data_IF_073531657742
#
_entry.id   IF_073531657742
#
_cell.length_a   1.000
_cell.length_b   1.000
_cell.length_c   1.000
_cell.angle_alpha   90.00
_cell.angle_beta   90.00
_cell.angle_gamma   90.00
#
_symmetry.space_group_name_H-M   'P 1'
#
loop_
_entity.id
_entity.type
_entity.pdbx_description
1 polymer ?
#
# COMPACT_ATOMS: atom_id res chain seq x y z
N UNK A 1 20.10 0.38 1.85
CA UNK A 1 20.15 -0.39 0.22
C UNK A 1 20.37 0.21 -0.89
N UNK A 2 20.64 0.13 -1.90
CA UNK A 2 20.78 1.04 -3.04
C UNK A 2 19.57 0.28 -4.04
N UNK A 3 18.97 1.24 -5.11
CA UNK A 3 17.67 0.52 -5.71
C UNK A 3 17.94 -0.30 -6.53
N UNK A 4 19.33 -0.58 -7.09
CA UNK A 4 19.61 -2.11 -7.93
C UNK A 4 19.40 -3.14 -7.14
N UNK A 5 19.64 -2.82 -5.87
CA UNK A 5 19.66 -4.21 -5.12
C UNK A 5 18.29 -4.73 -4.67
N UNK A 6 17.95 -3.49 -4.37
CA UNK A 6 16.33 -3.51 -3.78
C UNK A 6 15.51 -4.17 -5.03
N UNK A 7 15.33 -3.84 -6.34
CA UNK A 7 14.66 -4.18 -7.71
C UNK A 7 15.29 -5.60 -7.97
N UNK A 8 16.67 -6.29 -7.71
CA UNK A 8 16.95 -7.53 -7.78
C UNK A 8 16.32 -8.39 -6.55
N UNK A 9 16.55 -7.87 -5.25
CA UNK A 9 15.73 -9.04 -4.25
C UNK A 9 14.00 -8.93 -4.15
N UNK A 10 13.62 -7.86 -5.16
CA UNK A 10 12.12 -7.69 -5.10
C UNK A 10 11.40 -9.21 -6.13
N UNK A 11 12.50 -8.83 -7.15
CA UNK A 11 11.97 -9.67 -8.98
C UNK A 11 12.17 -11.12 -8.06
N UNK A 12 12.85 -11.48 -7.70
CA UNK A 12 12.45 -12.61 -6.92
C UNK A 12 11.04 -13.21 -6.71
N UNK A 13 10.22 -12.60 -5.56
CA UNK A 13 9.47 -12.58 -5.21
C UNK A 13 8.03 -12.96 -5.54
N UNK A 14 8.39 -12.41 -7.28
CA UNK A 14 7.23 -12.11 -7.87
C UNK A 14 7.21 -12.46 -9.39
N UNK A 15 5.81 -12.56 -9.81
CA UNK A 15 5.86 -13.06 -11.58
C UNK A 15 5.77 -11.36 -12.53
N UNK A 16 6.32 -11.57 -13.54
CA UNK A 16 6.60 -10.33 -14.14
C UNK A 16 5.99 -9.31 -14.49
N UNK A 17 4.60 -9.58 -14.56
CA UNK A 17 3.04 -8.56 -14.30
C UNK A 17 3.64 -7.63 -13.23
N UNK A 18 3.49 -8.57 -12.19
CA UNK A 18 3.84 -7.92 -10.71
C UNK A 18 4.95 -6.71 -10.66
N UNK A 19 5.75 -7.41 -11.16
CA UNK A 19 7.41 -6.84 -11.57
C UNK A 19 7.03 -5.35 -11.90
N UNK A 20 6.43 -5.48 -13.05
CA UNK A 20 6.27 -4.21 -13.65
C UNK A 20 5.32 -2.90 -12.82
N UNK A 21 4.10 -3.40 -12.36
CA UNK A 21 3.11 -2.89 -11.67
C UNK A 21 4.46 -2.58 -10.23
N UNK A 22 4.86 -2.74 -9.45
CA UNK A 22 6.04 -2.28 -8.99
C UNK A 22 7.15 -1.56 -9.48
N UNK A 23 7.48 -1.13 -10.38
CA UNK A 23 8.28 -0.63 -10.91
C UNK A 23 7.36 0.84 -11.06
N UNK A 24 6.13 0.63 -11.84
CA UNK A 24 5.16 1.39 -12.01
C UNK A 24 5.29 2.54 -10.56
N UNK A 25 4.87 1.76 -9.62
CA UNK A 25 4.49 2.00 -8.14
C UNK A 25 5.71 2.59 -7.58
N UNK A 26 6.78 2.63 -7.73
CA UNK A 26 8.03 3.41 -7.20
C UNK A 26 7.84 4.37 -8.12
N UNK A 27 7.90 4.47 -9.52
CA UNK A 27 8.25 6.11 -9.98
C UNK A 27 6.97 6.76 -9.78
N UNK A 28 5.95 6.04 -9.30
CA UNK A 28 4.81 7.13 -9.00
C UNK A 28 4.90 7.62 -7.94
N UNK A 29 5.92 7.10 -6.72
CA UNK A 29 5.77 7.17 -5.61
C UNK A 29 7.00 8.45 -5.70
N UNK A 30 8.25 8.12 -6.00
CA UNK A 30 9.27 9.39 -6.11
C UNK A 30 8.23 10.54 -6.68
N UNK A 31 8.05 10.38 -7.52
CA UNK A 31 7.22 11.63 -8.02
C UNK A 31 6.09 12.45 -7.45
N UNK A 32 5.25 11.66 -6.15
CA UNK A 32 4.30 12.16 -5.60
C UNK A 32 5.44 12.57 -4.38
N UNK A 33 6.86 12.07 -3.92
CA UNK A 33 7.18 12.38 -2.71
C UNK A 33 7.68 13.29 -3.31
N UNK A 34 8.23 14.01 -4.18
CA UNK A 34 8.50 15.18 -4.57
C UNK A 34 7.71 16.49 -4.06
N UNK A 35 6.43 16.21 -4.70
CA UNK A 35 5.25 16.96 -5.16
C UNK A 35 5.17 17.55 -3.42
N UNK A 36 5.20 15.99 -2.33
CA UNK A 36 4.71 16.53 -1.11
C UNK A 36 5.58 16.40 0.02
N UNK A 37 6.66 16.42 -0.47
CA UNK A 37 7.79 16.97 0.21
C UNK A 37 8.30 15.57 1.22
N UNK A 38 8.14 14.59 0.95
CA UNK A 38 8.29 13.24 1.62
C UNK A 38 10.06 12.84 1.24
N UNK A 39 10.24 12.13 1.76
CA UNK A 39 12.10 11.57 1.59
C UNK A 39 11.63 10.52 0.69
N UNK A 40 12.29 11.10 -0.60
CA UNK A 40 12.15 10.13 -1.88
C UNK A 40 12.94 8.75 -2.00
N UNK A 41 14.00 8.78 -0.98
CA UNK A 41 14.68 7.46 -0.96
C UNK A 41 13.47 6.75 0.04
N UNK A 42 12.99 6.63 0.94
CA UNK A 42 11.92 6.34 1.49
C UNK A 42 10.61 5.65 0.92
N UNK A 43 9.96 6.82 0.14
CA UNK A 43 9.21 6.40 -1.16
C UNK A 43 9.64 5.40 -1.83
N UNK A 44 11.35 5.22 -2.43
CA UNK A 44 11.42 4.12 -3.53
C UNK A 44 11.74 2.68 -2.64
N UNK A 45 12.11 2.67 -1.67
CA UNK A 45 12.36 1.72 -0.85
C UNK A 45 10.65 1.04 -0.44
N UNK A 46 10.01 2.02 0.01
CA UNK A 46 8.56 1.19 0.49
C UNK A 46 8.01 1.31 -0.31
N UNK A 47 8.12 1.83 -2.22
CA UNK A 47 7.11 1.75 -2.92
C UNK A 47 7.95 0.15 -3.74
N UNK A 48 9.12 -0.02 -3.70
CA UNK A 48 10.18 -1.47 -4.35
C UNK A 48 9.38 -2.91 -3.37
N UNK A 49 8.88 -2.59 -2.30
CA UNK A 49 8.91 -3.20 -1.05
C UNK A 49 7.13 -3.45 -1.23
N UNK A 50 6.36 -2.98 -1.42
CA UNK A 50 4.60 -2.79 -0.76
C UNK A 50 4.21 -3.97 -1.21
N UNK A 51 4.38 -4.72 -2.17
CA UNK A 51 3.85 -5.88 -2.22
C UNK A 51 4.87 -7.11 -2.57
N UNK A 52 5.79 -7.03 -1.37
CA UNK A 52 7.18 -8.40 -1.45
C UNK A 52 5.89 -9.68 -1.24
N UNK A 53 5.06 -9.46 -0.70
CA UNK A 53 4.61 -11.01 0.11
C UNK A 53 3.16 -11.26 -1.06
N UNK A 54 3.06 -10.29 -2.20
CA UNK A 54 1.65 -10.61 -3.16
C UNK A 54 1.56 -11.76 -3.77
N UNK A 55 2.76 -12.35 -3.93
CA UNK A 55 2.98 -14.04 -4.94
C UNK A 55 3.47 -15.09 -3.42
N UNK A 56 3.33 -14.38 -1.96
CA UNK A 56 3.87 -15.65 -1.11
C UNK A 56 2.56 -16.74 -1.23
N UNK A 57 2.85 -18.13 -0.76
CA UNK A 57 1.86 -18.61 -0.58
C UNK A 57 0.50 -18.40 0.64
N UNK A 58 -0.74 -18.72 0.22
CA UNK A 58 -1.20 -18.51 1.15
C UNK A 58 -1.45 -19.04 2.62
N UNK A 59 -0.98 -19.69 2.63
CA UNK A 59 -0.54 -20.91 3.92
C UNK A 59 0.02 -20.50 4.63
N UNK A 60 1.23 -19.89 4.02
CA UNK A 60 2.38 -19.28 5.03
C UNK A 60 2.01 -18.25 5.01
N UNK A 61 1.66 -17.23 4.27
CA UNK A 61 0.89 -16.28 5.20
C UNK A 61 0.25 -16.28 6.50
N UNK A 62 -1.20 -17.04 6.27
CA UNK A 62 -1.83 -17.71 7.44
C UNK A 62 -0.52 -18.41 8.28
N UNK A 63 0.01 -18.92 8.37
CA UNK A 63 0.88 -19.15 9.36
C UNK A 63 1.45 -18.33 10.52
N UNK A 64 2.19 -17.54 9.65
CA UNK A 64 2.92 -16.03 9.85
C UNK A 64 2.14 -15.19 10.50
N UNK A 65 1.27 -14.78 10.20
CA UNK A 65 -0.32 -14.06 10.98
C UNK A 65 -0.74 -14.72 11.76
N UNK A 66 -0.30 -16.39 12.08
CA UNK A 66 -1.21 -16.86 13.48
C UNK A 66 0.36 -17.07 14.51
N UNK A 67 1.65 -17.11 14.04
CA UNK A 67 2.63 -16.69 14.89
C UNK A 67 2.50 -15.93 15.61
N UNK A 68 3.17 -14.97 14.74
CA UNK A 68 3.89 -13.73 15.15
C UNK A 68 3.11 -11.97 15.50
N UNK A 69 3.21 -11.41 16.42
CA UNK A 69 2.44 -10.33 16.16
C UNK A 69 1.96 -9.43 15.41
N UNK A 70 1.13 -10.08 14.41
CA UNK A 70 0.05 -9.98 13.27
C UNK A 70 -1.43 -9.40 14.18
N UNK A 71 -2.00 -8.34 13.55
CA UNK A 71 -3.42 -8.69 13.65
C UNK A 71 -4.26 -10.00 13.66
N UNK A 72 -4.79 -10.55 14.22
CA UNK A 72 -5.47 -12.46 14.16
C UNK A 72 -6.73 -12.12 13.17
N UNK A 73 -7.39 -11.03 13.72
CA UNK A 73 -8.52 -11.05 12.95
C UNK A 73 -8.25 -10.59 11.10
N UNK A 74 -7.70 -10.72 10.93
CA UNK A 74 -7.02 -10.31 9.25
C UNK A 74 -7.68 -11.64 9.10
N UNK A 75 -7.66 -12.87 9.64
CA UNK A 75 -7.95 -14.19 9.00
C UNK A 75 -9.48 -14.12 8.97
N UNK A 76 -10.27 -13.10 9.30
CA UNK A 76 -11.59 -13.26 9.32
C UNK A 76 -11.92 -12.36 7.49
N UNK A 77 -11.30 -12.09 7.27
CA UNK A 77 -11.37 -11.03 6.37
C UNK A 77 -10.66 -11.07 4.48
N UNK A 78 -10.78 -11.02 3.75
CA UNK A 78 -10.02 -11.23 2.59
C UNK A 78 -8.89 -11.57 2.36
N UNK A 79 -8.42 -12.43 1.89
CA UNK A 79 -6.71 -12.84 2.18
C UNK A 79 -5.76 -11.89 1.06
N UNK A 80 -6.59 -11.71 0.15
CA UNK A 80 -5.73 -9.76 -0.69
C UNK A 80 -5.43 -8.83 0.30
N UNK A 81 -5.52 -8.85 1.76
CA UNK A 81 -5.31 -8.08 2.61
C UNK A 81 -4.18 -8.40 3.48
N UNK A 82 -3.87 -10.01 3.18
CA UNK A 82 -2.93 -10.38 3.91
C UNK A 82 -0.94 -9.57 3.80
N UNK A 83 -1.17 -9.98 2.55
CA UNK A 83 0.12 -9.74 1.98
C UNK A 83 1.05 -7.82 2.39
N UNK A 84 0.07 -7.07 2.60
CA UNK A 84 0.70 -6.11 3.23
C UNK A 84 1.15 -6.18 4.48
N UNK A 85 0.56 -6.41 5.83
CA UNK A 85 1.18 -7.02 7.06
C UNK A 85 2.58 -8.16 7.28
N UNK A 86 2.02 -8.94 6.28
CA UNK A 86 3.25 -10.12 6.06
C UNK A 86 4.30 -9.87 5.38
N UNK A 87 4.04 -9.18 4.42
CA UNK A 87 4.99 -8.07 3.56
C UNK A 87 6.25 -7.02 4.16
N UNK A 88 5.44 -6.32 5.19
CA UNK A 88 6.21 -5.49 6.10
C UNK A 88 7.43 -6.32 7.36
N UNK A 89 6.31 -7.09 7.85
CA UNK A 89 6.98 -8.32 8.42
C UNK A 89 8.12 -9.08 7.71
N UNK A 90 7.98 -9.77 6.73
CA UNK A 90 8.85 -10.69 5.76
C UNK A 90 10.26 -9.35 5.48
N UNK A 91 10.21 -8.32 4.69
CA UNK A 91 10.66 -7.48 4.52
C UNK A 91 11.38 -7.26 5.52
N UNK A 92 11.12 -6.68 6.81
CA UNK A 92 12.11 -6.85 8.23
C UNK A 92 12.99 -7.90 8.29
N UNK A 93 12.28 -9.20 8.18
CA UNK A 93 13.08 -10.29 8.61
C UNK A 93 14.45 -10.80 7.69
N UNK A 94 13.84 -10.95 5.46
CA UNK A 94 14.17 -11.67 4.99
C UNK A 94 15.05 -10.26 4.40
N UNK A 95 14.60 -8.93 4.28
CA UNK A 95 15.46 -7.94 3.99
C UNK A 95 16.41 -7.18 4.97
N UNK A 96 16.00 -7.22 5.70
CA UNK A 96 16.65 -6.33 6.91
C UNK A 96 16.51 -4.70 6.99
N UNK A 97 15.39 -4.34 6.50
CA UNK A 97 14.69 -3.10 6.53
C UNK A 97 14.00 -2.80 7.80
N UNK A 98 14.89 -1.96 8.75
CA UNK A 98 14.22 -1.81 10.17
C UNK A 98 13.76 -0.16 9.88
N UNK A 99 13.65 0.42 9.18
CA UNK A 99 12.99 1.97 8.96
C UNK A 99 11.56 1.82 9.32
N UNK A 100 11.26 2.42 10.40
CA UNK A 100 9.81 2.51 10.86
C UNK A 100 8.45 2.87 9.83
N UNK A 101 8.91 4.21 9.10
CA UNK A 101 7.91 4.73 8.30
C UNK A 101 8.01 3.95 7.19
N UNK A 102 9.27 2.97 6.54
CA UNK A 102 8.73 2.45 5.89
C UNK A 102 7.86 1.01 6.15
N UNK A 103 8.45 0.64 7.01
CA UNK A 103 7.79 -0.70 7.07
C UNK A 103 6.23 -0.35 7.35
N UNK A 104 6.16 0.51 7.85
CA UNK A 104 4.32 1.00 8.39
C UNK A 104 4.59 1.46 7.03
N UNK A 105 4.08 2.35 6.12
CA UNK A 105 3.82 2.55 4.59
C UNK A 105 3.64 1.09 3.74
N UNK A 106 4.61 -0.04 4.02
CA UNK A 106 4.29 -0.72 3.25
C UNK A 106 3.06 -2.03 4.03
N UNK A 107 3.42 -2.04 5.40
CA UNK A 107 2.17 -2.62 6.10
C UNK A 107 0.12 -2.26 5.93
N UNK A 108 0.22 -0.96 5.76
CA UNK A 108 -1.39 -0.37 5.62
C UNK A 108 -1.51 0.15 4.08
N UNK A 109 -0.81 0.07 3.02
CA UNK A 109 -0.74 0.33 1.47
C UNK A 109 -1.97 -0.32 1.03
N UNK A 110 -2.79 -1.25 1.95
CA UNK A 110 -3.83 -1.97 1.42
C UNK A 110 -5.55 -1.52 1.85
N UNK A 111 -5.21 -0.62 2.81
CA UNK A 111 -6.33 -1.04 4.07
C UNK A 111 -6.02 0.99 4.48
N UNK A 112 -4.86 1.42 4.32
CA UNK A 112 -4.73 2.51 4.95
C UNK A 112 -4.66 2.16 6.79
N UNK A 113 -4.69 3.50 7.47
CA UNK A 113 -4.82 3.78 8.98
C UNK A 113 -5.46 4.94 9.43
N UNK A 114 -5.37 5.40 10.59
CA UNK A 114 -6.36 6.61 11.51
C UNK A 114 -4.83 7.65 11.23
N UNK A 115 -3.89 7.18 10.95
CA UNK A 115 -2.48 8.05 11.01
C UNK A 115 -2.02 7.58 10.39
N UNK A 116 -2.23 7.70 9.06
CA UNK A 116 -1.51 7.92 7.74
C UNK A 116 -0.47 8.84 7.66
N UNK A 117 0.85 8.69 8.09
CA UNK A 117 1.90 9.88 7.53
C UNK A 117 1.84 10.20 5.95
N UNK A 118 2.86 11.20 5.92
CA UNK A 118 2.05 11.55 4.09
C UNK A 118 3.10 10.43 3.66
N UNK A 119 4.33 9.47 4.03
CA UNK A 119 4.82 8.54 2.96
C UNK A 119 3.53 7.33 2.97
N UNK A 120 2.91 6.79 3.94
CA UNK A 120 1.40 5.95 3.62
C UNK A 120 0.73 6.69 2.55
N UNK A 121 0.58 7.95 2.82
CA UNK A 121 -0.68 8.37 1.41
C UNK A 121 0.41 7.98 0.36
N UNK A 122 1.40 8.68 0.20
CA UNK A 122 2.43 8.35 -0.80
C UNK A 122 2.19 7.15 -1.63
N UNK A 123 2.23 6.11 -0.41
CA UNK A 123 2.28 4.67 -1.46
C UNK A 123 0.90 4.89 -1.54
N UNK A 124 0.27 4.59 -0.41
CA UNK A 124 -1.32 3.91 -1.02
C UNK A 124 -2.04 4.33 -2.63
N UNK A 125 -1.43 5.81 -2.51
CA UNK A 125 -2.10 6.66 -3.74
C UNK A 125 -1.47 6.22 -5.00
N UNK A 126 0.17 5.70 -5.22
CA UNK A 126 1.00 5.33 -5.81
C UNK A 126 0.08 3.49 -6.18
N UNK A 127 -0.01 2.89 -5.62
CA UNK A 127 -0.40 2.13 -6.32
C UNK A 127 -1.69 2.08 -6.57
N UNK A 128 -2.68 2.85 -6.30
CA UNK A 128 -3.66 3.01 -7.34
C UNK A 128 -4.25 3.54 -8.48
N UNK A 129 -2.91 4.37 -8.66
CA UNK A 129 -2.57 5.21 -10.01
C UNK A 129 -1.62 5.14 -10.83
N UNK A 130 -0.81 4.48 -10.42
CA UNK A 130 0.11 3.52 -11.49
C UNK A 130 0.03 3.47 -12.83
N UNK A 131 1.05 3.84 -14.16
CA UNK A 131 0.50 4.15 -15.12
C UNK A 131 -0.26 2.57 -15.56
N UNK A 132 0.40 1.43 -15.43
CA UNK A 132 -0.36 0.06 -15.60
C UNK A 132 -1.91 0.04 -15.22
N UNK A 133 -2.17 0.80 -14.02
CA UNK A 133 -3.97 0.56 -13.65
C UNK A 133 -5.03 1.19 -15.08
N UNK A 134 -5.52 0.08 -15.27
CA UNK A 134 -6.83 0.40 -15.89
C UNK A 134 -8.31 -0.20 -15.39
N UNK A 135 -8.80 1.10 -15.06
CA UNK A 135 -10.22 0.84 -14.24
C UNK A 135 -10.99 2.39 -14.23
N UNK A 136 -12.32 1.97 -14.55
CA UNK A 136 -13.14 2.72 -14.22
C UNK A 136 -12.91 3.83 -13.07
N UNK A 137 -12.20 5.63 -13.51
CA UNK A 137 -12.52 6.73 -13.01
C UNK A 137 -10.68 6.61 -12.41
N UNK A 138 -9.63 5.75 -12.62
CA UNK A 138 -8.49 5.77 -12.83
C UNK A 138 -7.77 7.16 -13.13
N UNK A 139 -7.87 7.72 -13.81
CA UNK A 139 -8.11 9.22 -14.47
C UNK A 139 -8.26 10.37 -13.25
N UNK A 140 -9.58 10.05 -12.82
CA UNK A 140 -10.09 11.19 -11.76
C UNK A 140 -8.96 10.68 -10.74
N UNK A 141 -8.49 9.76 -10.20
CA UNK A 141 -7.55 9.69 -8.97
C UNK A 141 -6.62 10.14 -9.41
N UNK A 142 -5.87 10.07 -10.89
CA UNK A 142 -4.59 10.51 -11.20
C UNK A 142 -4.49 12.16 -10.55
N UNK A 143 -5.48 12.64 -11.77
CA UNK A 143 -5.70 14.04 -11.63
C UNK A 143 -5.36 14.88 -10.32
N UNK A 144 -6.65 13.84 -9.17
CA UNK A 144 -6.71 14.42 -7.61
C UNK A 144 -5.06 13.88 -6.96
N UNK A 145 -4.47 13.23 -7.32
CA UNK A 145 -3.38 12.79 -6.80
C UNK A 145 -2.10 13.85 -7.13
N UNK A 146 -1.85 14.32 -8.01
CA UNK A 146 -1.50 15.81 -8.47
C UNK A 146 -1.46 17.13 -8.20
N UNK A 147 -3.14 17.26 -7.04
CA UNK A 147 -3.52 18.14 -6.78
C UNK A 147 -4.11 18.35 -5.12
N UNK A 148 -4.29 17.34 -4.91
CA UNK A 148 -4.94 17.18 -3.22
C UNK A 148 -4.59 15.42 -3.10
N UNK A 149 -3.38 15.41 -2.34
CA UNK A 149 -3.81 13.71 -2.28
C UNK A 149 -4.61 13.09 -1.00
N UNK A 150 -5.31 14.00 0.02
CA UNK A 150 -6.48 13.33 1.02
C UNK A 150 -7.46 13.22 -0.31
N UNK A 151 -7.62 14.15 -1.31
CA UNK A 151 -8.63 14.17 -2.29
C UNK A 151 -8.60 12.53 -3.22
N UNK A 152 -7.24 12.27 -3.49
CA UNK A 152 -6.86 11.32 -4.57
C UNK A 152 -7.43 9.65 -3.49
N UNK A 153 -6.49 9.75 -1.88
CA UNK A 153 -6.66 8.72 -1.17
C UNK A 153 -8.55 9.03 -0.67
N UNK A 154 -8.83 9.99 -0.86
CA UNK A 154 -11.05 9.36 -0.21
C UNK A 154 -11.06 9.26 -1.42
N UNK A 155 -11.24 9.58 -2.66
CA UNK A 155 -11.40 8.97 -4.07
C UNK A 155 -11.15 7.46 -4.26
N UNK A 156 -10.07 6.95 -3.54
CA UNK A 156 -9.63 5.48 -3.47
C UNK A 156 -10.64 4.93 -2.67
N UNK A 157 -10.67 4.83 -1.77
CA UNK A 157 -11.06 4.37 -0.24
C UNK A 157 -12.73 4.32 -0.50
N UNK A 158 -13.33 5.52 -1.01
CA UNK A 158 -14.55 5.71 -1.87
C UNK A 158 -14.82 4.52 -2.86
N UNK A 159 -13.89 4.64 -3.85
CA UNK A 159 -14.58 3.36 -5.00
C UNK A 159 -14.17 2.06 -4.11
N UNK A 160 -12.85 1.37 -3.63
CA UNK A 160 -12.16 0.07 -2.66
C UNK A 160 -13.72 0.18 -2.07
N UNK A 161 -14.54 0.62 -1.12
CA UNK A 161 -15.91 0.41 -0.26
C UNK A 161 -16.71 0.21 -1.09
N UNK A 162 -17.57 1.20 -1.77
CA UNK A 162 -18.37 0.46 -2.81
C UNK A 162 -18.04 -0.63 -3.82
N UNK A 163 -16.97 -0.90 -4.16
CA UNK A 163 -16.64 -2.16 -4.79
C UNK A 163 -16.31 -3.69 -3.97
N UNK A 164 -16.43 -3.61 -2.77
CA UNK A 164 -16.38 -4.67 -1.93
C UNK A 164 -17.96 -4.95 -1.83
N UNK A 165 -18.54 -3.44 -1.32
CA UNK A 165 -19.86 -3.67 -1.12
C UNK A 165 -21.32 -4.54 -2.62
N UNK A 166 -20.74 -3.82 -3.39
CA UNK A 166 -21.07 -4.81 -4.73
C UNK A 166 -20.78 -6.09 -5.04
N UNK A 167 -19.86 -6.73 -4.66
CA UNK A 167 -19.61 -7.76 -4.05
C UNK A 167 -19.81 -8.81 -3.37
N UNK A 168 -20.39 -7.70 -2.60
CA UNK A 168 -20.98 -9.25 -0.76
C UNK A 168 -19.54 -9.19 -0.12
N UNK A 169 -19.03 -8.25 -0.56
CA UNK A 169 -17.64 -9.09 0.49
C UNK A 169 -17.10 -8.06 1.82
N UNK A 170 -16.42 -8.89 2.38
CA UNK A 170 -16.29 -8.07 3.73
C UNK A 170 -15.56 -7.16 3.71
N UNK A 171 -15.76 -5.99 4.13
CA UNK A 171 -14.46 -4.45 4.56
C UNK A 171 -14.08 -4.61 5.53
N UNK A 172 -12.67 -4.48 5.59
CA UNK A 172 -11.21 -4.63 6.84
C UNK A 172 -11.82 -3.09 7.40
N UNK A 173 -12.20 -3.41 8.86
CA UNK A 173 -12.76 -1.78 9.66
C UNK A 173 -11.59 -0.83 9.08
N UNK A 174 -10.37 -1.33 10.01
CA UNK A 174 -9.17 -0.42 9.59
C UNK A 174 -9.56 0.87 8.15
N UNK A 175 -10.12 0.09 7.06
CA UNK A 175 -10.40 0.76 5.74
C UNK A 175 -11.55 2.12 5.27
N UNK A 176 -12.94 1.83 6.94
CA UNK A 176 -13.31 2.83 7.10
C UNK A 176 -13.06 3.48 8.30
N UNK A 177 -12.01 3.75 8.79
CA UNK A 177 -11.19 4.03 9.84
C UNK A 177 -10.31 5.22 9.18
N UNK A 178 -9.94 4.88 8.16
CA UNK A 178 -8.70 5.71 7.04
C UNK A 178 -10.10 6.36 6.67
N UNK A 179 -11.14 6.15 6.03
CA UNK A 179 -11.85 7.15 5.59
C UNK A 179 -12.16 8.13 6.39
N UNK A 180 -12.71 7.55 7.69
CA UNK A 180 -13.43 8.74 8.86
C UNK A 180 -11.79 9.38 9.25
N UNK A 181 -10.74 9.23 9.25
CA UNK A 181 -9.69 10.08 9.80
C UNK A 181 -9.30 11.19 8.28
N UNK A 182 -9.52 10.46 7.51
CA UNK A 182 -9.10 11.61 6.60
C UNK A 182 -10.29 12.65 5.95
N UNK A 183 -11.48 12.08 6.14
CA UNK A 183 -12.73 13.04 6.29
C UNK A 183 -12.27 13.99 7.63
N UNK A 184 -12.17 13.72 8.55
CA UNK A 184 -11.77 14.80 10.14
C UNK A 184 -10.28 15.60 9.68
N UNK A 185 -9.85 15.26 8.43
CA UNK A 185 -8.23 16.00 8.47
C UNK A 185 -8.73 17.09 7.55
N UNK A 186 -9.50 16.41 6.87
CA UNK A 186 -10.11 17.56 5.70
C UNK A 186 -11.09 18.34 6.08
N UNK A 187 -11.95 18.34 7.11
CA UNK A 187 -13.05 19.20 7.52
C UNK A 187 -11.72 20.30 9.09
N UNK A 188 -10.50 19.98 9.15
CA UNK A 188 -10.23 20.65 9.62
C UNK A 188 -8.84 21.76 9.39
N UNK A 189 -8.68 21.49 8.19
CA UNK A 189 -7.95 22.29 7.07
C UNK A 189 -9.11 24.04 7.05
#
# INVERSE_FOLDING_TARGET
>A
MNRENALHIVKQQMHEKRYTHTIGVMETAIELAKLYGVDEKKAEMAAIFHDYAKCRAISEMEEIIKREDLPKDLLCYNKELWHAPVGAYLVEKEVGITDSEILQAITYHTSGHENMTMLDKVIYVADYIEPGRKFPGVEEARKLAYTDINQALLFALKKTIQFLMEKNQTIYPLTFQTYNAVIKEEMSK
#
